data_IF_530879729741
#
_entry.id   IF_530879729741
#
_cell.length_a   1.000
_cell.length_b   1.000
_cell.length_c   1.000
_cell.angle_alpha   90.00
_cell.angle_beta   90.00
_cell.angle_gamma   90.00
#
_symmetry.space_group_name_H-M   'P 1'
#
loop_
_entity.id
_entity.type
_entity.pdbx_description
1 polymer ?
#
# COMPACT_ATOMS: atom_id res chain seq x y z
N UNK A 1 39.68 -28.63 15.80
CA UNK A 1 39.39 -27.85 15.29
C UNK A 1 39.13 -26.92 15.24
N UNK A 2 39.35 -25.44 14.67
CA UNK A 2 39.21 -24.16 14.82
C UNK A 2 38.73 -23.81 14.27
N UNK A 3 37.61 -22.89 14.52
CA UNK A 3 36.73 -21.96 13.74
C UNK A 3 36.76 -20.34 13.92
N UNK A 4 37.25 -20.04 12.88
CA UNK A 4 37.94 -18.44 12.73
C UNK A 4 36.50 -17.94 12.23
N UNK A 5 35.97 -16.54 12.88
CA UNK A 5 35.13 -16.06 12.43
C UNK A 5 35.88 -14.65 12.23
N UNK A 6 35.64 -14.32 10.43
CA UNK A 6 35.81 -13.26 10.30
C UNK A 6 34.81 -12.52 10.05
N UNK A 7 34.62 -11.17 10.98
CA UNK A 7 33.86 -9.88 10.52
C UNK A 7 34.20 -9.08 9.32
N UNK A 8 32.90 -8.98 8.70
CA UNK A 8 33.18 -8.64 7.64
C UNK A 8 32.35 -6.96 7.79
N UNK A 9 33.47 -6.00 7.92
CA UNK A 9 33.07 -4.68 8.33
C UNK A 9 32.08 -3.68 6.89
N UNK A 10 31.36 -4.55 7.06
CA UNK A 10 30.04 -4.14 5.59
C UNK A 10 28.92 -3.62 6.62
N UNK A 11 29.35 -1.85 6.68
CA UNK A 11 28.60 -0.93 6.38
C UNK A 11 27.24 -1.18 6.87
N UNK A 12 26.73 -0.40 8.32
CA UNK A 12 25.52 -0.30 8.69
C UNK A 12 25.52 0.98 7.96
N UNK A 13 25.31 1.67 6.86
CA UNK A 13 24.78 2.75 6.93
C UNK A 13 23.62 3.11 7.90
N UNK A 14 23.45 4.00 8.08
CA UNK A 14 22.44 4.28 9.26
C UNK A 14 21.06 4.21 8.60
N UNK A 15 20.09 3.54 8.98
CA UNK A 15 18.98 3.91 7.90
C UNK A 15 18.75 5.39 7.88
N UNK A 16 18.68 5.60 7.06
CA UNK A 16 18.84 7.36 6.62
C UNK A 16 17.64 7.51 7.11
N UNK A 17 16.94 8.23 8.22
CA UNK A 17 15.75 8.88 8.29
C UNK A 17 15.51 9.53 7.11
N UNK A 18 15.80 9.38 6.16
CA UNK A 18 15.36 10.55 5.16
C UNK A 18 13.92 10.49 4.98
N UNK A 19 12.82 11.45 5.34
CA UNK A 19 11.58 11.65 5.39
C UNK A 19 10.43 11.27 4.20
N UNK A 20 11.27 10.40 3.59
CA UNK A 20 10.53 9.81 1.83
C UNK A 20 9.98 8.50 2.10
N UNK A 21 10.48 7.79 2.76
CA UNK A 21 9.27 6.12 2.48
C UNK A 21 9.42 5.64 3.89
N UNK A 22 7.96 5.69 4.75
CA UNK A 22 7.34 5.10 5.68
C UNK A 22 6.60 4.12 5.07
N UNK A 23 7.51 2.74 5.38
CA UNK A 23 6.63 1.36 5.10
C UNK A 23 5.57 1.39 6.70
N UNK A 24 5.71 1.60 7.41
CA UNK A 24 5.07 1.45 8.53
C UNK A 24 3.56 1.70 8.62
N UNK A 25 3.20 3.00 7.85
CA UNK A 25 2.04 3.58 7.49
C UNK A 25 2.06 3.03 6.23
N UNK A 26 2.61 2.56 5.20
CA UNK A 26 1.92 2.02 4.19
C UNK A 26 1.58 0.54 4.54
N UNK A 27 2.18 0.24 5.43
CA UNK A 27 1.57 -1.44 5.82
C UNK A 27 0.43 -1.15 6.82
N UNK A 28 0.01 -0.45 8.09
CA UNK A 28 -0.87 -0.13 8.57
C UNK A 28 -1.95 0.43 7.94
N UNK A 29 -2.31 0.88 6.93
CA UNK A 29 -3.08 1.27 5.42
C UNK A 29 -3.29 0.21 5.12
N UNK A 30 -2.82 -0.71 4.11
CA UNK A 30 -3.10 -1.41 3.58
C UNK A 30 -3.83 -2.63 4.62
N UNK A 31 -3.17 -3.02 6.00
CA UNK A 31 -4.14 -3.43 6.69
C UNK A 31 -5.39 -3.27 7.27
N UNK A 32 -5.61 -2.10 7.66
CA UNK A 32 -6.92 -1.24 7.44
C UNK A 32 -7.72 -1.67 6.43
N UNK A 33 -7.67 -1.10 5.19
CA UNK A 33 -8.06 -1.53 3.75
C UNK A 33 -8.54 -2.91 3.61
N UNK A 34 -7.82 -3.38 3.94
CA UNK A 34 -7.48 -5.12 3.29
C UNK A 34 -8.01 -6.03 4.44
N UNK A 35 -8.52 -5.51 5.83
CA UNK A 35 -9.29 -6.08 6.69
C UNK A 35 -10.66 -5.76 7.47
N UNK A 36 -10.88 -4.22 6.85
CA UNK A 36 -11.73 -3.89 7.46
C UNK A 36 -12.76 -2.87 6.25
N UNK A 37 -12.02 -1.86 5.72
CA UNK A 37 -12.69 -0.72 4.86
C UNK A 37 -12.97 -1.22 3.31
N UNK A 38 -12.54 -2.16 2.98
CA UNK A 38 -12.65 -2.89 2.04
C UNK A 38 -13.41 -4.06 1.23
N UNK A 39 -13.21 -4.48 2.79
CA UNK A 39 -14.06 -5.74 2.41
C UNK A 39 -15.39 -5.83 3.20
N UNK A 40 -15.91 -7.41 2.48
CA UNK A 40 -17.92 -7.24 2.79
C UNK A 40 -17.54 -7.45 4.59
N UNK A 41 -17.02 -8.30 4.89
CA UNK A 41 -17.09 -8.34 6.73
C UNK A 41 -14.98 -8.49 7.17
N UNK A 42 -14.90 -8.21 8.42
CA UNK A 42 -14.09 -8.12 8.65
C UNK A 42 -13.38 -9.54 9.11
N UNK A 43 -11.54 -9.00 8.46
CA UNK A 43 -11.05 -10.49 8.48
C UNK A 43 -11.52 -11.49 7.34
N UNK A 44 -12.27 -10.60 6.42
CA UNK A 44 -12.61 -11.09 5.05
C UNK A 44 -11.49 -10.98 3.96
N UNK A 45 -10.86 -11.45 2.96
CA UNK A 45 -10.21 -10.97 2.27
C UNK A 45 -11.57 -11.14 0.46
N UNK A 46 -12.39 -10.74 0.90
CA UNK A 46 -13.72 -10.62 0.13
C UNK A 46 -13.85 -9.28 0.14
N UNK A 47 -13.55 -8.46 -1.16
CA UNK A 47 -13.48 -7.11 -1.76
C UNK A 47 -15.06 -7.14 -1.34
N UNK A 48 -15.63 -6.11 -1.16
CA UNK A 48 -17.10 -5.40 -0.96
C UNK A 48 -16.38 -4.23 -2.29
N UNK A 49 -17.74 -4.44 -3.22
CA UNK A 49 -17.37 -3.57 -4.28
C UNK A 49 -18.31 -2.41 -3.92
N UNK A 50 -19.35 -2.28 -3.24
CA UNK A 50 -19.95 -0.98 -2.83
C UNK A 50 -18.91 0.11 -1.84
N UNK A 51 -18.20 -0.78 -1.09
CA UNK A 51 -17.57 -0.27 -0.25
C UNK A 51 -15.96 0.50 -1.14
N UNK A 52 -15.68 -0.31 -2.12
CA UNK A 52 -14.44 -0.48 -3.01
C UNK A 52 -14.89 1.03 -3.42
N UNK A 53 -15.80 1.23 -4.30
CA UNK A 53 -16.45 2.26 -5.01
C UNK A 53 -17.09 3.74 -4.23
N UNK A 54 -17.50 3.23 -2.91
CA UNK A 54 -17.17 4.76 -1.85
C UNK A 54 -16.29 5.61 -1.39
N UNK A 55 -14.70 3.65 -1.44
CA UNK A 55 -13.85 5.02 -1.15
C UNK A 55 -13.13 5.28 -2.16
N UNK A 56 -13.26 4.68 -3.43
CA UNK A 56 -12.26 4.97 -4.40
C UNK A 56 -12.61 6.08 -5.90
N UNK A 57 -14.49 5.86 -5.43
CA UNK A 57 -14.94 6.77 -6.20
C UNK A 57 -15.97 8.48 -5.88
N UNK A 58 -16.19 7.73 -4.60
CA UNK A 58 -17.28 8.59 -4.06
C UNK A 58 -16.77 9.56 -3.09
N UNK A 59 -15.42 9.26 -2.33
CA UNK A 59 -14.82 9.66 -1.47
C UNK A 59 -14.00 10.99 -2.00
N UNK A 60 -13.69 12.20 -1.90
CA UNK A 60 -12.47 13.32 -2.06
C UNK A 60 -11.20 12.83 -1.90
N UNK A 61 -10.62 13.07 -2.78
CA UNK A 61 -9.10 13.10 -2.15
C UNK A 61 -8.36 13.73 -0.57
N UNK A 62 -9.21 14.42 -0.04
CA UNK A 62 -9.28 14.89 1.51
C UNK A 62 -9.90 14.10 2.53
N UNK A 63 -11.10 13.32 2.02
CA UNK A 63 -11.70 12.59 2.66
C UNK A 63 -11.09 10.99 2.68
N UNK A 64 -10.24 10.43 1.34
CA UNK A 64 -9.58 9.68 1.51
C UNK A 64 -8.51 9.96 2.72
N UNK A 65 -7.52 11.28 2.46
CA UNK A 65 -6.37 11.26 3.39
C UNK A 65 -6.83 11.21 4.93
N UNK A 66 -8.01 11.47 5.55
CA UNK A 66 -8.47 11.66 6.50
C UNK A 66 -8.59 10.60 7.07
N UNK A 67 -8.97 9.09 6.24
CA UNK A 67 -9.19 8.08 6.44
C UNK A 67 -8.19 6.77 6.66
N UNK A 68 -7.25 7.46 5.72
CA UNK A 68 -5.93 6.46 5.95
C UNK A 68 -4.68 7.50 7.01
N UNK A 69 -5.53 8.65 7.86
CA UNK A 69 -4.66 9.31 8.64
C UNK A 69 -2.95 9.84 8.41
N UNK A 70 -3.28 10.67 6.34
CA UNK A 70 -1.81 10.84 6.06
C UNK A 70 -2.15 12.53 6.25
N UNK A 71 -0.87 13.07 6.24
CA UNK A 71 -1.12 14.33 6.77
C UNK A 71 -0.80 15.25 4.86
N UNK A 72 -1.20 16.26 4.80
CA UNK A 72 -1.28 17.02 3.38
C UNK A 72 0.70 17.14 3.17
N UNK A 73 1.42 16.64 3.93
CA UNK A 73 2.70 16.71 3.27
C UNK A 73 3.34 15.55 3.03
N UNK A 74 2.52 14.92 2.57
CA UNK A 74 2.68 13.47 2.30
C UNK A 74 2.12 12.98 0.92
N UNK A 75 2.62 12.27 -0.21
CA UNK A 75 2.24 12.19 -1.38
C UNK A 75 1.54 10.62 -0.93
N UNK A 76 0.48 10.03 -0.99
CA UNK A 76 0.01 9.05 -1.36
C UNK A 76 -0.58 7.96 -2.66
N UNK A 77 -0.44 7.04 -2.89
CA UNK A 77 -1.67 6.09 -3.96
C UNK A 77 -1.99 4.70 -3.70
N UNK A 78 -3.36 4.97 -3.87
CA UNK A 78 -3.89 3.56 -3.74
C UNK A 78 -4.64 3.04 -4.67
N UNK A 79 -4.02 1.76 -5.14
CA UNK A 79 -4.17 1.16 -6.55
C UNK A 79 -4.74 -0.35 -6.14
N UNK A 80 -5.93 -0.57 -7.25
CA UNK A 80 -6.00 -2.33 -7.33
C UNK A 80 -5.69 -2.84 -8.73
N UNK A 81 -4.96 -3.89 -8.48
CA UNK A 81 -4.40 -4.79 -9.51
C UNK A 81 -4.85 -5.87 -9.88
N UNK A 82 -5.40 -6.32 -10.88
CA UNK A 82 -5.64 -7.70 -10.86
C UNK A 82 -4.39 -8.59 -11.19
N UNK A 83 -4.74 -9.41 -10.12
CA UNK A 83 -3.19 -10.22 -9.63
C UNK A 83 -2.85 -11.08 -11.05
N UNK A 84 -3.93 -11.28 -11.46
CA UNK A 84 -3.55 -12.52 -13.03
C UNK A 84 -3.31 -11.65 -14.15
N UNK A 85 -3.85 -10.80 -14.48
CA UNK A 85 -3.00 -9.96 -15.86
C UNK A 85 -2.13 -8.77 -15.69
N UNK A 86 -2.14 -8.71 -14.37
CA UNK A 86 -1.30 -7.46 -13.89
C UNK A 86 -2.03 -6.00 -14.19
N UNK A 87 -3.38 -5.73 -14.74
CA UNK A 87 -3.80 -5.04 -15.15
C UNK A 87 -4.19 -4.20 -14.26
N UNK A 88 -4.02 -2.71 -13.86
CA UNK A 88 -4.53 -1.83 -13.13
C UNK A 88 -5.85 -1.52 -13.17
N UNK A 89 -7.32 -1.62 -12.35
CA UNK A 89 -8.13 -1.17 -12.50
C UNK A 89 -8.17 0.49 -12.05
N UNK A 90 -8.31 1.56 -13.55
CA UNK A 90 -8.39 2.88 -12.86
C UNK A 90 -9.26 3.31 -12.04
N UNK A 91 -10.55 2.77 -12.31
CA UNK A 91 -11.62 3.41 -11.06
C UNK A 91 -11.24 3.05 -9.96
N UNK A 92 -10.25 1.88 -9.60
CA UNK A 92 -10.03 1.66 -8.16
C UNK A 92 -8.59 2.04 -7.94
N UNK A 93 -7.90 3.64 -8.27
CA UNK A 93 -6.84 4.13 -8.19
C UNK A 93 -7.01 5.55 -7.35
N UNK A 94 -6.44 5.67 -6.25
CA UNK A 94 -6.78 7.37 -5.74
C UNK A 94 -5.60 7.80 -4.99
N UNK A 95 -5.36 9.39 -5.16
CA UNK A 95 -3.81 9.52 -4.72
C UNK A 95 -3.12 10.15 -5.87
N UNK A 96 -1.75 10.71 -5.87
CA UNK A 96 -0.85 11.28 -6.42
C UNK A 96 -0.35 10.21 -7.72
N UNK A 97 -0.17 10.66 -8.62
CA UNK A 97 0.29 9.79 -9.53
C UNK A 97 1.89 9.67 -8.90
N UNK A 98 2.30 7.86 -9.30
CA UNK A 98 3.87 7.09 -8.69
C UNK A 98 4.54 7.63 -9.58
N UNK A 99 5.99 8.45 -8.81
CA UNK A 99 6.72 8.74 -9.67
C UNK A 99 7.57 7.61 -10.45
N UNK A 100 8.38 8.22 -11.22
CA UNK A 100 8.84 7.63 -12.40
C UNK A 100 10.60 7.30 -11.73
N UNK A 101 10.55 7.89 -10.66
CA UNK A 101 11.83 7.37 -10.05
C UNK A 101 11.84 6.32 -8.86
N UNK A 102 12.52 5.14 -9.59
CA UNK A 102 12.63 4.35 -8.89
C UNK A 102 13.31 4.03 -6.91
N UNK A 103 12.70 4.03 -6.19
CA UNK A 103 13.53 4.38 -5.08
C UNK A 103 12.70 5.23 -3.78
N UNK A 104 11.79 5.84 -4.17
CA UNK A 104 11.46 6.64 -2.98
C UNK A 104 10.22 6.20 -2.55
N UNK A 105 9.42 5.15 -2.89
CA UNK A 105 8.27 4.75 -2.63
C UNK A 105 7.95 3.49 -2.05
N UNK A 106 7.69 3.77 -0.35
CA UNK A 106 7.47 2.39 -0.19
C UNK A 106 6.07 2.32 -0.53
N UNK A 107 6.04 0.42 -0.85
CA UNK A 107 5.07 0.02 -1.27
C UNK A 107 4.74 -1.17 -0.13
N UNK A 108 3.43 -1.45 0.36
CA UNK A 108 2.91 -1.95 0.69
C UNK A 108 2.08 -3.07 -0.50
N UNK A 109 1.63 -4.39 0.06
CA UNK A 109 0.96 -5.07 -0.87
C UNK A 109 -0.39 -6.08 -0.08
N UNK A 110 -1.41 -5.95 -0.55
CA UNK A 110 -2.13 -7.26 -0.28
C UNK A 110 -2.73 -7.80 -1.53
N UNK A 111 -3.76 -9.17 -0.47
CA UNK A 111 -4.25 -10.10 -1.48
C UNK A 111 -5.86 -9.51 -1.11
N UNK A 112 -6.93 -8.93 -2.56
CA UNK A 112 -8.45 -9.39 -1.90
C UNK A 112 -8.88 -10.05 -3.45
N UNK A 113 -10.01 -10.37 -2.76
CA UNK A 113 -10.93 -11.46 -3.77
C UNK A 113 -12.22 -11.00 -3.88
N UNK A 114 -12.62 -10.87 -5.27
CA UNK A 114 -13.80 -10.41 -5.37
C UNK A 114 -14.56 -11.28 -7.22
N UNK A 115 -15.58 -12.01 -7.01
CA UNK A 115 -16.09 -12.79 -8.20
C UNK A 115 -15.29 -14.28 -8.48
N UNK A 116 -14.19 -14.67 -7.06
CA UNK A 116 -13.62 -15.55 -7.24
C UNK A 116 -12.07 -15.51 -8.01
N UNK A 117 -12.27 -14.05 -8.38
CA UNK A 117 -10.45 -13.64 -9.16
C UNK A 117 -9.89 -12.97 -7.65
N UNK A 118 -8.34 -13.23 -7.59
CA UNK A 118 -7.62 -12.49 -6.95
C UNK A 118 -6.70 -10.59 -7.32
N UNK A 119 -6.90 -9.88 -6.60
CA UNK A 119 -6.09 -8.80 -7.11
C UNK A 119 -5.70 -8.11 -5.94
N UNK A 120 -4.07 -7.30 -6.15
CA UNK A 120 -3.83 -7.06 -5.62
C UNK A 120 -3.95 -5.75 -4.96
N UNK A 121 -4.17 -5.19 -4.05
CA UNK A 121 -4.29 -4.15 -3.42
C UNK A 121 -2.80 -3.21 -3.14
N UNK A 122 -2.33 -2.43 -3.97
CA UNK A 122 -1.22 -1.79 -3.39
C UNK A 122 -1.16 -0.27 -2.62
N UNK A 123 -1.07 -0.39 -1.88
CA UNK A 123 -0.87 1.30 -1.34
C UNK A 123 0.67 1.43 -1.16
N UNK A 124 0.52 3.27 -1.63
CA UNK A 124 2.51 3.76 -1.67
C UNK A 124 1.95 5.03 -0.88
N UNK A 125 3.06 5.49 -0.22
CA UNK A 125 3.34 6.45 0.55
C UNK A 125 5.15 6.77 0.37
N UNK A 126 5.05 7.88 0.07
CA UNK A 126 6.42 9.00 0.20
C UNK A 126 6.35 10.16 0.47
#
# INVERSE_FOLDING_TARGET
MMFVFTSVPGLITPFDESETANPLLADRIADDLSESTLVDSSGSAQLNESAAEAFFVDASEDEVRSILGIDDRRSFNVSITNSTTGTQLDEYAVGDPVPDETGQVTVTQRILLADGESYWLSVRVW
#
